data_IF_893207915953
#
_entry.id   IF_893207915953
#
_cell.length_a   1.000
_cell.length_b   1.000
_cell.length_c   1.000
_cell.angle_alpha   90.00
_cell.angle_beta   90.00
_cell.angle_gamma   90.00
#
_symmetry.space_group_name_H-M   'P 1'
#
loop_
_entity.id
_entity.type
_entity.pdbx_description
1 polymer ?
#
# COMPACT_ATOMS: atom_id res chain seq x y z
N UNK A 1 42.93 -23.12 -7.52
CA UNK A 1 42.73 -22.88 -6.34
C UNK A 1 41.52 -21.84 -6.42
N UNK A 2 39.88 -22.11 -6.15
CA UNK A 2 39.14 -21.07 -6.02
C UNK A 2 38.98 -19.92 -5.11
N UNK A 3 39.04 -18.81 -5.68
CA UNK A 3 39.37 -17.45 -5.02
C UNK A 3 37.87 -17.06 -4.03
N UNK A 4 38.20 -17.28 -2.75
CA UNK A 4 36.79 -17.25 -1.84
C UNK A 4 36.57 -15.74 -1.65
N UNK A 5 35.88 -15.21 -2.06
CA UNK A 5 35.63 -13.55 -2.02
C UNK A 5 34.92 -13.55 -0.78
N UNK A 6 35.88 -12.82 0.44
CA UNK A 6 35.56 -12.80 1.17
C UNK A 6 34.42 -11.76 1.31
N UNK A 7 33.75 -11.73 1.74
CA UNK A 7 33.04 -10.45 1.78
C UNK A 7 33.25 -9.99 3.63
N UNK A 8 34.07 -9.19 3.86
CA UNK A 8 34.52 -7.96 4.63
C UNK A 8 33.02 -7.75 5.00
N UNK A 9 32.32 -7.60 6.34
CA UNK A 9 31.81 -7.67 7.27
C UNK A 9 32.09 -5.92 7.74
N UNK A 10 32.01 -5.03 6.85
CA UNK A 10 31.84 -3.72 7.13
C UNK A 10 30.66 -3.87 8.54
N UNK A 11 31.20 -3.29 9.63
CA UNK A 11 29.64 -2.93 10.40
C UNK A 11 29.59 -1.75 9.56
N UNK A 12 28.60 -1.74 8.84
CA UNK A 12 27.77 -0.72 7.91
C UNK A 12 26.82 -0.75 8.93
N UNK A 13 27.08 0.87 9.85
CA UNK A 13 25.79 1.94 10.67
C UNK A 13 24.76 1.59 9.97
N UNK A 14 24.05 0.52 10.68
CA UNK A 14 22.66 0.32 9.90
C UNK A 14 21.50 1.91 9.61
N UNK A 15 21.55 1.95 8.78
CA UNK A 15 20.63 3.55 8.13
C UNK A 15 19.33 3.52 8.55
N UNK A 16 18.71 4.62 9.40
CA UNK A 16 17.38 4.09 9.81
C UNK A 16 16.74 4.89 8.91
N UNK A 17 15.67 4.28 8.31
CA UNK A 17 15.16 4.92 7.38
C UNK A 17 13.49 4.74 7.66
N UNK A 18 12.95 5.79 7.63
CA UNK A 18 11.34 6.45 8.26
C UNK A 18 10.86 7.18 7.16
N UNK A 19 10.91 7.25 6.28
CA UNK A 19 10.61 7.94 4.39
C UNK A 19 9.67 7.17 4.10
N UNK A 20 9.57 5.19 4.41
CA UNK A 20 8.71 4.94 3.92
C UNK A 20 8.30 2.72 4.49
N UNK A 21 7.31 2.52 4.31
CA UNK A 21 7.51 1.01 4.65
C UNK A 21 8.30 0.63 3.09
N UNK A 22 8.51 1.26 1.98
CA UNK A 22 8.56 0.25 0.63
C UNK A 22 10.37 0.41 0.93
N UNK A 23 10.64 0.62 1.55
CA UNK A 23 12.06 0.34 2.04
C UNK A 23 12.50 -0.58 2.92
N UNK A 24 11.79 -1.71 3.00
CA UNK A 24 11.89 -2.53 3.95
C UNK A 24 12.50 -3.75 2.87
N UNK A 25 13.18 -4.87 3.60
CA UNK A 25 13.91 -5.58 2.74
C UNK A 25 13.43 -6.97 3.29
N UNK A 26 13.51 -7.72 2.50
CA UNK A 26 13.10 -9.61 2.65
C UNK A 26 14.10 -10.02 3.76
N UNK A 27 13.69 -10.53 4.82
CA UNK A 27 14.19 -11.80 5.92
C UNK A 27 14.89 -13.05 5.31
N UNK A 28 15.80 -13.15 6.16
CA UNK A 28 16.64 -14.03 5.58
C UNK A 28 16.04 -15.71 5.47
N UNK A 29 15.00 -15.38 6.41
CA UNK A 29 13.81 -16.75 6.34
C UNK A 29 12.79 -16.67 5.02
N UNK A 30 12.50 -15.35 4.88
CA UNK A 30 11.68 -15.24 3.65
C UNK A 30 12.78 -15.26 2.19
N UNK A 31 14.18 -14.74 2.33
CA UNK A 31 14.60 -14.97 1.07
C UNK A 31 15.50 -16.60 0.89
N UNK A 32 15.42 -17.59 2.22
CA UNK A 32 15.21 -19.00 2.31
C UNK A 32 14.22 -19.82 1.04
N UNK A 33 12.92 -19.10 1.36
CA UNK A 33 12.10 -19.37 1.35
C UNK A 33 11.83 -19.59 -0.42
N UNK A 34 12.01 -18.12 -0.83
CA UNK A 34 12.42 -18.27 -2.34
C UNK A 34 13.27 -18.73 -3.14
N UNK A 35 14.63 -18.90 -2.70
CA UNK A 35 15.55 -20.09 -3.27
C UNK A 35 15.10 -21.38 -3.09
N UNK A 36 14.08 -21.63 -2.09
CA UNK A 36 13.57 -23.11 -2.34
C UNK A 36 12.17 -23.22 -3.38
N UNK A 37 11.49 -22.14 -3.63
CA UNK A 37 10.19 -21.85 -4.26
C UNK A 37 10.60 -22.93 -5.33
N UNK A 38 9.66 -24.06 -5.88
CA UNK A 38 8.87 -24.53 -6.86
C UNK A 38 8.52 -23.30 -8.03
N UNK A 39 8.86 -23.39 -9.17
CA UNK A 39 8.47 -22.05 -10.57
C UNK A 39 8.40 -22.88 -11.80
N UNK A 40 7.12 -22.93 -12.17
CA UNK A 40 6.90 -22.85 -13.40
C UNK A 40 6.58 -21.69 -14.81
N UNK A 41 6.30 -21.25 -15.74
CA UNK A 41 5.81 -20.43 -16.17
C UNK A 41 4.23 -19.91 -16.42
N UNK A 42 4.53 -18.72 -15.14
CA UNK A 42 3.12 -18.03 -15.07
C UNK A 42 2.10 -17.43 -16.27
N UNK A 43 2.87 -17.81 -17.45
CA UNK A 43 1.87 -17.12 -18.51
C UNK A 43 1.02 -18.20 -19.13
N UNK A 44 1.93 -19.64 -19.04
CA UNK A 44 0.85 -20.68 -19.12
C UNK A 44 0.28 -21.31 -17.80
N UNK A 45 0.57 -20.74 -16.30
CA UNK A 45 -0.03 -21.13 -15.32
C UNK A 45 0.45 -22.31 -14.82
N UNK A 46 1.49 -21.94 -15.19
CA UNK A 46 2.07 -24.01 -14.48
C UNK A 46 3.78 -23.37 -13.36
N UNK A 47 3.30 -22.41 -12.99
CA UNK A 47 3.66 -22.31 -11.90
C UNK A 47 3.33 -22.23 -10.60
N UNK A 48 3.72 -23.43 -9.57
CA UNK A 48 2.66 -23.74 -8.88
C UNK A 48 2.46 -22.79 -7.80
N UNK A 49 3.55 -21.86 -7.40
CA UNK A 49 4.07 -21.08 -6.27
C UNK A 49 3.30 -20.03 -6.45
N UNK A 50 3.13 -19.59 -7.75
CA UNK A 50 2.12 -18.23 -8.25
C UNK A 50 0.98 -18.85 -8.09
N UNK A 51 0.52 -19.75 -8.54
CA UNK A 51 -1.37 -20.69 -8.48
C UNK A 51 -1.58 -20.51 -6.71
N UNK A 52 -0.36 -20.95 -5.82
CA UNK A 52 -0.52 -20.87 -4.81
C UNK A 52 -0.51 -19.75 -3.49
N UNK A 53 0.00 -18.88 -4.40
CA UNK A 53 -0.14 -17.43 -3.93
C UNK A 53 -1.54 -16.60 -4.27
N UNK A 54 -1.29 -16.63 -5.46
CA UNK A 54 -3.31 -16.45 -5.96
C UNK A 54 -4.04 -17.12 -5.08
N UNK A 55 -4.33 -18.35 -5.20
CA UNK A 55 -5.30 -18.76 -4.57
C UNK A 55 -5.59 -18.49 -2.75
N UNK A 56 -3.97 -18.39 -2.31
CA UNK A 56 -4.02 -17.83 -0.65
C UNK A 56 -5.14 -16.59 -0.36
N UNK A 57 -4.52 -15.53 -1.49
CA UNK A 57 -4.86 -13.99 -1.75
C UNK A 57 -6.62 -14.23 -1.58
N UNK A 58 -7.20 -14.73 -2.97
CA UNK A 58 -8.70 -15.35 -2.95
C UNK A 58 -9.57 -15.66 -1.65
N UNK A 59 -8.43 -17.08 -1.20
CA UNK A 59 -9.32 -17.48 0.23
C UNK A 59 -9.12 -16.68 1.31
N UNK A 60 -8.12 -15.53 1.83
CA UNK A 60 -8.00 -14.64 2.20
C UNK A 60 -9.00 -13.63 2.52
N UNK A 61 -9.27 -12.97 0.99
CA UNK A 61 -10.00 -11.96 0.97
C UNK A 61 -11.57 -12.63 0.66
N UNK A 62 -11.91 -13.94 0.80
CA UNK A 62 -13.28 -14.58 0.34
C UNK A 62 -13.49 -14.13 -1.23
N UNK A 63 -12.64 -13.94 -1.86
CA UNK A 63 -13.32 -13.48 -3.52
C UNK A 63 -13.04 -14.34 -3.97
N UNK A 64 -13.68 -15.01 -5.18
CA UNK A 64 -13.42 -16.23 -5.88
C UNK A 64 -11.91 -16.29 -6.56
N UNK A 65 -11.32 -15.33 -6.97
CA UNK A 65 -10.26 -15.38 -7.68
C UNK A 65 -9.45 -14.01 -7.48
N UNK A 66 -7.76 -14.04 -7.72
CA UNK A 66 -6.66 -13.21 -7.55
C UNK A 66 -5.79 -13.47 -8.17
N UNK A 67 -5.08 -12.53 -8.94
CA UNK A 67 -4.10 -12.28 -9.49
C UNK A 67 -2.98 -11.57 -9.31
N UNK A 68 -1.53 -12.26 -9.28
CA UNK A 68 -0.26 -11.51 -9.12
C UNK A 68 0.28 -10.23 -10.10
N UNK A 69 0.56 -9.64 -9.43
CA UNK A 69 1.64 -8.60 -10.01
C UNK A 69 3.09 -8.14 -9.65
N UNK A 70 3.64 -7.84 -10.84
CA UNK A 70 5.05 -7.34 -10.13
C UNK A 70 4.82 -5.77 -9.41
N UNK A 71 4.01 -4.68 -9.76
CA UNK A 71 3.76 -3.52 -8.70
C UNK A 71 2.17 -3.46 -8.30
N UNK A 72 2.01 -2.70 -6.94
CA UNK A 72 0.98 -2.23 -6.63
C UNK A 72 0.30 -1.16 -7.74
N UNK A 73 1.10 -0.24 -8.44
CA UNK A 73 1.08 0.91 -9.59
C UNK A 73 0.32 0.07 -10.61
N UNK A 74 0.89 -1.16 -10.54
CA UNK A 74 0.09 -2.22 -12.06
C UNK A 74 -1.25 -2.79 -11.69
N UNK A 75 -0.74 -3.10 -10.25
CA UNK A 75 -2.48 -3.86 -10.26
C UNK A 75 -3.45 -2.82 -9.72
N UNK A 76 -3.58 -1.70 -9.22
CA UNK A 76 -4.49 -0.77 -9.24
C UNK A 76 -4.52 -0.67 -10.73
N UNK A 77 -3.92 0.26 -11.28
CA UNK A 77 -4.05 0.31 -13.00
C UNK A 77 -5.07 -0.56 -13.76
N UNK A 78 -4.42 -1.86 -13.42
CA UNK A 78 -5.36 -3.14 -14.12
C UNK A 78 -6.72 -3.50 -13.36
N UNK A 79 -6.72 -3.11 -12.20
CA UNK A 79 -7.81 -2.76 -11.61
C UNK A 79 -9.29 -1.88 -12.34
N UNK A 80 -8.68 -0.31 -12.65
CA UNK A 80 -9.23 0.56 -13.49
C UNK A 80 -9.40 -0.03 -14.90
N UNK A 81 -8.56 -0.17 -15.58
CA UNK A 81 -8.71 -1.02 -16.83
C UNK A 81 -9.92 -2.40 -16.90
N UNK A 82 -9.95 -2.88 -16.04
CA UNK A 82 -11.08 -3.99 -15.86
C UNK A 82 -12.24 -3.62 -15.32
N UNK A 83 -12.76 -2.43 -14.40
CA UNK A 83 -13.93 -1.85 -14.29
C UNK A 83 -14.59 -0.80 -15.51
N UNK A 84 -13.43 -0.04 -16.32
CA UNK A 84 -14.23 0.92 -16.90
C UNK A 84 -13.41 0.83 -18.38
N UNK A 85 -14.29 1.20 -19.36
CA UNK A 85 -13.96 1.70 -20.92
C UNK A 85 -13.14 2.83 -21.01
N UNK A 86 -13.01 2.86 -22.61
CA UNK A 86 -12.81 4.19 -22.61
C UNK A 86 -13.27 4.97 -22.93
N UNK A 87 -13.52 6.60 -21.87
CA UNK A 87 -14.39 7.60 -22.16
C UNK A 87 -15.19 7.20 -20.65
N UNK A 88 -14.97 6.25 -20.10
CA UNK A 88 -15.57 5.97 -18.71
C UNK A 88 -14.43 6.92 -17.67
N UNK A 89 -15.50 7.14 -16.38
CA UNK A 89 -14.99 8.08 -15.29
C UNK A 89 -15.12 7.32 -14.37
N UNK A 90 -14.03 7.26 -13.17
CA UNK A 90 -13.99 7.10 -11.63
C UNK A 90 -13.65 8.10 -10.83
N UNK A 91 -14.41 8.08 -9.74
CA UNK A 91 -14.69 8.88 -8.73
C UNK A 91 -13.54 8.51 -7.66
N UNK A 92 -12.25 9.56 -7.19
CA UNK A 92 -11.62 8.79 -6.66
C UNK A 92 -10.99 10.04 -5.34
N UNK A 93 -10.08 9.72 -4.33
CA UNK A 93 -9.52 10.55 -3.44
C UNK A 93 -8.73 11.63 -3.96
N UNK A 94 -8.65 12.88 -3.80
CA UNK A 94 -7.59 13.70 -4.47
C UNK A 94 -6.24 13.18 -3.96
N UNK A 95 -6.20 12.98 -3.00
CA UNK A 95 -4.61 12.31 -2.27
C UNK A 95 -4.52 10.67 -2.39
N UNK A 96 -5.48 10.14 -3.18
CA UNK A 96 -5.20 8.82 -3.36
C UNK A 96 -4.27 8.45 -3.82
N UNK A 97 -3.28 7.51 -4.23
CA UNK A 97 -2.21 6.88 -5.15
C UNK A 97 -2.64 6.81 -6.67
N UNK A 98 -3.76 6.34 -6.73
CA UNK A 98 -4.18 5.72 -8.22
C UNK A 98 -4.64 7.10 -8.96
N UNK A 99 -4.60 7.90 -8.03
CA UNK A 99 -4.99 9.69 -8.83
C UNK A 99 -3.29 10.31 -9.32
N UNK A 100 -2.85 10.52 -7.49
CA UNK A 100 -1.86 11.01 -7.80
C UNK A 100 -0.89 10.75 -7.83
N UNK A 101 -0.42 9.72 -7.57
CA UNK A 101 0.89 9.18 -7.27
C UNK A 101 1.50 7.94 -8.68
N UNK A 102 0.68 8.17 -9.82
CA UNK A 102 1.08 6.73 -10.73
C UNK A 102 0.67 6.80 -11.93
N UNK A 103 1.29 8.51 -12.20
CA UNK A 103 1.46 9.23 -13.41
C UNK A 103 0.71 9.33 -14.21
N UNK A 104 -0.14 9.26 -14.08
CA UNK A 104 -1.68 9.41 -14.51
C UNK A 104 -2.15 8.83 -15.81
N UNK A 105 -1.98 6.88 -15.14
CA UNK A 105 -1.88 5.72 -15.80
C UNK A 105 -3.17 5.58 -16.45
N UNK A 106 -3.99 5.84 -15.42
CA UNK A 106 -5.57 5.74 -15.75
C UNK A 106 -5.91 6.38 -17.03
N UNK A 107 -5.74 7.16 -16.95
CA UNK A 107 -6.25 8.81 -18.22
C UNK A 107 -5.13 8.09 -19.19
N UNK A 108 -3.99 8.15 -19.21
CA UNK A 108 -3.03 8.24 -20.64
C UNK A 108 -3.11 6.31 -21.20
N UNK A 109 -3.15 5.29 -20.20
CA UNK A 109 -3.37 3.93 -21.16
C UNK A 109 -4.61 3.32 -21.08
N UNK A 110 -5.59 4.12 -20.17
CA UNK A 110 -7.13 3.58 -20.13
C UNK A 110 -8.29 4.20 -20.82
N UNK A 111 -7.49 6.00 -20.76
CA UNK A 111 -8.68 6.97 -21.31
C UNK A 111 -9.76 6.85 -20.37
N UNK A 112 -9.35 6.52 -19.04
CA UNK A 112 -10.40 6.91 -18.16
C UNK A 112 -10.10 7.67 -17.38
N UNK A 113 -11.25 9.00 -17.15
CA UNK A 113 -11.28 10.49 -16.51
C UNK A 113 -11.30 10.19 -15.08
N UNK A 114 -10.27 10.72 -14.43
CA UNK A 114 -10.02 10.11 -12.93
C UNK A 114 -11.40 11.79 -12.28
N UNK A 115 -12.08 11.68 -11.59
CA UNK A 115 -13.02 12.79 -11.05
C UNK A 115 -12.78 12.78 -9.40
N UNK A 116 -11.32 13.42 -9.22
CA UNK A 116 -10.52 13.80 -8.06
C UNK A 116 -11.46 14.07 -6.99
N UNK A 117 -11.98 13.85 -5.66
CA UNK A 117 -12.53 14.83 -4.47
C UNK A 117 -11.86 15.01 -3.40
N UNK A 118 -12.27 15.78 -2.62
CA UNK A 118 -11.49 15.79 -1.37
C UNK A 118 -12.38 14.80 -0.37
N UNK A 119 -11.26 14.41 0.54
CA UNK A 119 -11.35 12.95 1.69
C UNK A 119 -11.60 14.10 3.07
N UNK A 120 -12.82 13.30 3.89
CA UNK A 120 -12.30 14.04 4.51
C UNK A 120 -11.21 13.74 5.58
N UNK A 121 -11.15 14.38 6.49
CA UNK A 121 -9.93 14.74 7.51
C UNK A 121 -9.60 12.82 8.26
N UNK A 122 -10.62 11.89 8.38
CA UNK A 122 -10.78 10.58 8.83
C UNK A 122 -9.89 9.69 7.59
N UNK A 123 -10.41 10.39 6.15
CA UNK A 123 -10.00 9.92 5.33
C UNK A 123 -11.03 9.32 4.46
N UNK A 124 -11.97 8.77 4.85
CA UNK A 124 -13.09 8.39 4.13
C UNK A 124 -13.49 9.89 3.00
N UNK A 125 -14.45 9.34 2.10
CA UNK A 125 -14.80 10.15 1.09
C UNK A 125 -16.23 10.44 1.46
N UNK A 126 -16.88 12.04 1.26
CA UNK A 126 -18.06 11.78 1.70
C UNK A 126 -18.79 11.50 0.74
N UNK A 127 -19.90 10.61 0.84
CA UNK A 127 -21.16 9.87 -0.07
C UNK A 127 -22.00 10.89 -0.70
N UNK A 128 -22.16 11.77 -0.12
CA UNK A 128 -22.97 13.28 -0.52
C UNK A 128 -22.33 14.41 -1.50
N UNK A 129 -21.27 14.03 -1.41
CA UNK A 129 -19.47 14.86 -2.35
C UNK A 129 -19.83 13.58 -3.22
N UNK A 130 -19.72 12.15 -3.09
CA UNK A 130 -19.79 11.47 -4.19
C UNK A 130 -20.96 11.43 -5.25
N UNK A 131 -22.25 11.38 -4.35
CA UNK A 131 -23.37 11.65 -5.12
C UNK A 131 -23.59 12.40 -6.37
N UNK A 132 -23.06 13.77 -5.43
CA UNK A 132 -23.17 15.21 -6.49
C UNK A 132 -22.43 14.94 -7.57
N UNK A 133 -21.21 14.26 -7.82
CA UNK A 133 -20.15 13.98 -8.57
C UNK A 133 -20.36 12.89 -9.77
N UNK A 134 -20.95 12.32 -9.35
CA UNK A 134 -21.66 11.54 -10.43
C UNK A 134 -22.22 11.86 -11.85
N UNK A 135 -22.39 11.64 -12.98
CA UNK A 135 -22.63 12.39 -13.46
C UNK A 135 -24.27 11.67 -14.74
N UNK A 136 -25.16 12.55 -15.27
CA UNK A 136 -26.04 11.93 -15.56
C UNK A 136 -26.09 11.15 -16.96
N UNK A 137 -26.76 10.22 -17.52
CA UNK A 137 -26.62 9.52 -18.60
C UNK A 137 -27.03 10.90 -19.95
N UNK A 138 -25.71 11.14 -20.36
CA UNK A 138 -25.75 12.52 -21.28
C UNK A 138 -24.84 12.28 -21.43
N UNK A 139 -25.01 12.83 -23.57
CA UNK A 139 -23.66 12.46 -24.58
C UNK A 139 -22.84 13.43 -23.76
N UNK A 140 -23.02 14.70 -23.38
CA UNK A 140 -22.25 15.69 -22.32
C UNK A 140 -21.13 15.21 -21.70
N UNK A 141 -21.27 14.22 -21.06
CA UNK A 141 -20.52 13.33 -20.11
C UNK A 141 -19.56 12.11 -20.21
N UNK A 142 -18.66 12.03 -19.60
CA UNK A 142 -18.36 10.71 -18.95
C UNK A 142 -18.94 10.09 -18.49
N UNK A 143 -19.23 8.81 -18.51
CA UNK A 143 -20.29 7.77 -17.61
C UNK A 143 -19.58 7.28 -16.81
N UNK A 144 -19.88 7.79 -15.29
CA UNK A 144 -18.96 7.38 -13.89
C UNK A 144 -19.27 6.00 -13.43
N UNK A 145 -18.16 5.24 -13.74
CA UNK A 145 -18.50 3.63 -13.32
C UNK A 145 -18.24 3.26 -12.28
N UNK A 146 -17.29 3.52 -11.72
CA UNK A 146 -16.14 3.23 -10.06
C UNK A 146 -16.37 4.06 -9.60
N UNK A 147 -16.30 3.86 -7.99
CA UNK A 147 -15.89 4.30 -6.88
C UNK A 147 -14.63 3.51 -6.56
N UNK A 148 -13.15 4.69 -6.17
CA UNK A 148 -11.95 4.13 -5.62
C UNK A 148 -12.00 4.23 -4.27
N UNK A 149 -11.44 3.44 -3.30
CA UNK A 149 -11.53 3.98 -2.21
C UNK A 149 -9.54 3.71 -1.93
N UNK A 150 -8.92 4.18 -1.15
CA UNK A 150 -7.97 3.80 -0.55
C UNK A 150 -7.91 3.57 0.76
N UNK A 151 -7.34 2.35 1.54
CA UNK A 151 -7.21 1.71 2.91
C UNK A 151 -5.79 0.92 3.05
N UNK A 152 -5.05 1.63 4.38
CA UNK A 152 -4.96 2.94 4.74
C UNK A 152 -4.82 3.94 3.81
N UNK A 153 -5.59 5.67 4.28
CA UNK A 153 -5.81 6.22 3.71
C UNK A 153 -4.55 7.37 4.22
N UNK A 154 -3.24 7.16 3.88
CA UNK A 154 -2.38 8.14 4.51
C UNK A 154 -1.86 8.08 6.13
N UNK A 155 -2.44 5.99 6.71
CA UNK A 155 -2.35 5.86 7.33
C UNK A 155 -3.73 5.20 8.30
N UNK A 156 -4.62 5.75 8.06
CA UNK A 156 -5.82 6.42 8.30
C UNK A 156 -6.83 4.76 7.88
N UNK A 157 -7.59 4.31 8.97
CA UNK A 157 -8.33 3.02 8.52
C UNK A 157 -9.15 3.38 8.26
N UNK A 158 -9.98 3.12 7.08
CA UNK A 158 -11.53 3.12 6.56
C UNK A 158 -12.32 2.61 7.74
N UNK A 159 -13.39 2.72 8.59
CA UNK A 159 -14.49 2.21 9.29
C UNK A 159 -15.07 1.61 8.54
N UNK A 160 -14.97 0.19 9.43
CA UNK A 160 -16.14 -1.08 8.54
C UNK A 160 -17.67 -0.42 8.73
N UNK A 161 -18.13 -0.05 9.36
CA UNK A 161 -19.35 0.66 8.79
C UNK A 161 -19.18 2.03 8.08
N UNK A 162 -18.37 2.65 7.35
CA UNK A 162 -18.25 3.59 6.08
C UNK A 162 -17.76 3.03 4.80
N UNK A 163 -17.11 1.43 4.95
CA UNK A 163 -17.21 0.26 3.88
C UNK A 163 -18.25 -0.24 3.27
N UNK A 164 -19.72 -0.23 4.50
CA UNK A 164 -20.52 -1.07 4.50
C UNK A 164 -21.66 -0.03 3.46
N UNK A 165 -21.35 1.44 4.30
CA UNK A 165 -22.13 2.69 3.53
C UNK A 165 -22.08 2.87 1.96
N UNK A 166 -20.74 3.00 2.21
CA UNK A 166 -19.95 3.12 0.44
C UNK A 166 -20.21 1.68 -0.37
N UNK A 167 -20.30 0.51 0.19
CA UNK A 167 -20.60 -0.44 -0.44
C UNK A 167 -22.31 -0.13 -0.71
N UNK A 168 -23.31 -0.02 0.09
CA UNK A 168 -24.85 0.30 -0.38
C UNK A 168 -25.04 1.20 -1.67
N UNK A 169 -24.16 2.29 -1.24
CA UNK A 169 -24.17 3.57 -2.05
C UNK A 169 -23.58 3.11 -3.77
N UNK A 170 -22.92 2.42 -3.73
CA UNK A 170 -22.66 1.66 -4.99
C UNK A 170 -23.52 1.03 -5.62
N UNK A 171 -24.07 0.26 -4.72
CA UNK A 171 -25.15 -0.61 -5.55
C UNK A 171 -26.20 0.42 -5.92
N UNK A 172 -26.60 1.08 -5.30
CA UNK A 172 -27.88 2.07 -5.44
C UNK A 172 -27.79 3.15 -6.74
N UNK A 173 -26.66 3.07 -6.61
CA UNK A 173 -26.29 3.67 -8.10
C UNK A 173 -25.40 3.82 -9.17
N UNK A 174 -25.23 2.30 -9.41
CA UNK A 174 -25.05 1.33 -10.25
C UNK A 174 -23.32 1.27 -10.81
N UNK A 175 -22.85 1.82 -9.76
CA UNK A 175 -21.08 2.22 -9.38
C UNK A 175 -20.45 0.47 -8.88
N UNK A 176 -19.34 0.22 -9.61
CA UNK A 176 -18.17 -0.95 -9.53
C UNK A 176 -17.44 -0.11 -7.59
N UNK A 177 -17.07 -0.95 -6.88
CA UNK A 177 -16.40 -0.39 -5.93
C UNK A 177 -15.13 -0.89 -5.36
N UNK A 178 -13.72 -0.45 -6.23
CA UNK A 178 -12.59 -0.46 -6.20
C UNK A 178 -12.10 -0.30 -4.73
N UNK A 179 -11.13 -0.84 -3.66
CA UNK A 179 -10.56 -0.70 -2.45
C UNK A 179 -8.45 -0.67 -2.97
N UNK A 180 -7.90 0.41 -3.24
CA UNK A 180 -6.81 0.36 -3.19
C UNK A 180 -6.06 -0.23 -1.59
N UNK A 181 -5.79 -1.57 -1.56
CA UNK A 181 -5.42 -2.11 -0.45
C UNK A 181 -3.95 -1.73 -0.19
N UNK A 182 -3.16 -0.53 -0.15
CA UNK A 182 -1.77 -0.82 -0.67
C UNK A 182 -1.10 -0.84 1.15
N UNK A 183 -1.95 -0.84 2.20
CA UNK A 183 -1.71 -1.29 3.20
C UNK A 183 -2.96 -1.66 4.02
N UNK A 184 -3.67 -3.00 3.51
CA UNK A 184 -5.21 -3.21 4.03
C UNK A 184 -4.88 -4.08 5.44
N UNK A 185 -3.74 -4.57 5.36
CA UNK A 185 -3.22 -5.70 6.47
C UNK A 185 -2.98 -4.78 7.70
N UNK A 186 -2.41 -3.54 7.51
CA UNK A 186 -2.89 -2.36 8.48
C UNK A 186 -4.07 -2.06 9.21
N UNK A 187 -4.98 -2.30 8.42
CA UNK A 187 -6.34 -1.99 8.78
C UNK A 187 -7.09 -3.44 9.29
N UNK A 188 -6.96 -4.32 8.36
CA UNK A 188 -7.06 -5.65 9.73
C UNK A 188 -6.56 -5.65 10.50
N UNK A 189 -5.14 -5.12 11.00
CA UNK A 189 -5.04 -5.57 12.01
C UNK A 189 -4.95 -4.64 13.41
N UNK A 190 -5.61 -3.67 12.90
CA UNK A 190 -5.85 -2.19 13.70
C UNK A 190 -6.94 -2.22 14.27
N UNK A 191 -8.12 -2.72 13.33
CA UNK A 191 -9.74 -3.35 13.32
C UNK A 191 -10.00 -4.62 14.15
N UNK A 192 -8.87 -5.22 14.58
CA UNK A 192 -9.09 -6.08 14.90
C UNK A 192 -10.06 -7.77 13.84
N UNK A 193 -10.08 -7.45 13.01
CA UNK A 193 -10.81 -8.14 11.80
C UNK A 193 -10.15 -9.21 11.26
N UNK A 194 -10.60 -9.64 9.81
CA UNK A 194 -10.15 -10.31 8.68
C UNK A 194 -9.92 -9.70 7.51
N UNK A 195 -9.05 -9.93 6.39
CA UNK A 195 -9.28 -9.07 5.47
C UNK A 195 -10.84 -9.78 4.60
N UNK A 196 -11.35 -11.12 4.72
CA UNK A 196 -12.72 -11.06 3.98
C UNK A 196 -13.57 -10.10 4.55
N UNK A 197 -13.29 -10.26 5.93
CA UNK A 197 -14.52 -8.62 6.38
C UNK A 197 -14.25 -7.55 5.95
N UNK A 198 -13.50 -6.90 5.29
CA UNK A 198 -12.61 -5.42 4.68
C UNK A 198 -13.56 -5.62 3.24
N UNK A 199 -13.30 -6.60 2.54
CA UNK A 199 -13.27 -6.87 0.78
C UNK A 199 -14.75 -7.77 0.65
N UNK A 200 -15.27 -7.59 1.90
CA UNK A 200 -16.79 -7.96 1.28
C UNK A 200 -17.79 -6.43 0.93
N UNK A 201 -16.88 -5.82 1.33
CA UNK A 201 -17.75 -4.59 0.78
C UNK A 201 -16.77 -3.90 -0.24
N UNK A 202 -16.66 -4.55 -1.10
CA UNK A 202 -16.15 -4.09 -2.42
C UNK A 202 -16.16 -5.29 -3.83
N UNK A 203 -15.73 -5.03 -5.15
CA UNK A 203 -15.69 -5.80 -5.92
C UNK A 203 -14.23 -6.30 -6.46
N UNK A 204 -13.95 -5.35 -6.53
CA UNK A 204 -12.08 -5.44 -6.51
C UNK A 204 -11.30 -4.70 -5.01
N UNK A 205 -10.07 -5.61 -4.62
CA UNK A 205 -8.93 -5.33 -3.54
C UNK A 205 -7.95 -5.88 -3.93
N UNK A 206 -7.17 -4.63 -4.08
CA UNK A 206 -5.29 -5.00 -4.31
C UNK A 206 -5.10 -5.02 -2.65
N UNK A 207 -3.95 -5.93 -2.94
CA UNK A 207 -2.76 -6.44 -1.68
C UNK A 207 -1.79 -5.88 -1.90
N UNK A 208 -0.78 -4.62 -1.66
CA UNK A 208 0.59 -4.34 -1.97
C UNK A 208 1.24 -5.49 -0.87
N UNK A 209 2.32 -6.53 -1.21
CA UNK A 209 3.16 -7.17 -0.31
C UNK A 209 4.29 -6.64 0.09
N UNK A 210 4.80 -5.83 -1.01
CA UNK A 210 6.15 -5.21 -1.07
C UNK A 210 6.05 -3.67 -0.19
N UNK A 211 5.92 -3.32 1.12
CA UNK A 211 5.69 -2.76 2.21
C UNK A 211 6.02 -3.26 3.59
N UNK A 212 5.20 -2.86 4.40
CA UNK A 212 5.12 -3.04 5.98
C UNK A 212 4.94 -4.97 5.80
N UNK A 213 4.28 -5.67 4.72
CA UNK A 213 4.38 -7.50 4.69
C UNK A 213 6.05 -8.01 4.41
N UNK A 214 7.25 -6.82 4.05
CA UNK A 214 8.44 -7.16 3.72
C UNK A 214 9.30 -7.71 2.72
N UNK A 215 7.91 -8.01 1.30
CA UNK A 215 8.47 -8.67 0.03
C UNK A 215 9.30 -7.55 -0.39
N UNK A 216 10.44 -8.43 -1.36
CA UNK A 216 10.71 -7.13 -2.11
C UNK A 216 10.27 -6.63 -3.62
N UNK A 217 9.02 -7.44 -3.82
CA UNK A 217 8.30 -6.51 -4.70
C UNK A 217 7.00 -7.48 -4.86
N UNK A 218 5.44 -7.54 -5.39
CA UNK A 218 4.26 -7.62 -5.31
C UNK A 218 3.49 -7.10 -5.16
N UNK A 219 1.97 -7.48 -5.78
CA UNK A 219 1.05 -7.26 -5.04
C UNK A 219 0.36 -8.12 -6.04
N UNK A 220 -1.38 -8.25 -5.29
CA UNK A 220 -2.42 -8.94 -6.03
C UNK A 220 -3.90 -7.95 -5.96
N UNK A 221 -4.26 -8.58 -7.09
CA UNK A 221 -5.85 -8.02 -7.35
C UNK A 221 -6.82 -8.78 -7.09
N UNK A 222 -7.48 -8.82 -6.10
CA UNK A 222 -8.41 -9.54 -5.74
C UNK A 222 -10.01 -9.44 -6.48
N UNK A 223 -10.45 -10.17 -7.16
CA UNK A 223 -12.28 -10.49 -7.18
C UNK A 223 -12.69 -11.19 -7.89
N UNK A 224 -13.92 -11.08 -8.82
CA UNK A 224 -14.92 -12.49 -9.34
C UNK A 224 -13.85 -12.89 -10.21
N UNK A 225 -14.11 -14.29 -10.67
CA UNK A 225 -12.92 -15.02 -11.31
C UNK A 225 -13.08 -13.84 -12.83
N UNK A 226 -14.56 -13.94 -13.51
CA UNK A 226 -14.53 -12.86 -14.78
C UNK A 226 -13.53 -11.60 -15.05
N UNK A 227 -13.66 -10.62 -14.16
CA UNK A 227 -13.11 -9.62 -13.49
C UNK A 227 -11.79 -10.12 -13.96
N UNK A 228 -11.48 -10.54 -12.95
CA UNK A 228 -9.86 -11.30 -12.72
C UNK A 228 -8.88 -11.85 -14.36
N UNK A 229 -9.59 -12.88 -14.80
CA UNK A 229 -9.60 -13.30 -16.29
C UNK A 229 -9.70 -11.67 -17.67
N UNK A 230 -10.00 -10.87 -17.05
CA UNK A 230 -9.78 -9.90 -17.38
C UNK A 230 -8.65 -9.17 -17.30
N UNK A 231 -8.56 -8.96 -16.05
CA UNK A 231 -7.50 -8.24 -15.46
C UNK A 231 -6.08 -9.13 -16.12
N UNK A 232 -5.99 -10.07 -16.24
CA UNK A 232 -4.98 -11.08 -16.53
C UNK A 232 -4.54 -10.66 -18.11
N UNK A 233 -5.51 -10.16 -19.13
CA UNK A 233 -5.48 -9.97 -20.07
C UNK A 233 -4.69 -8.37 -20.62
N UNK A 234 -5.00 -7.49 -19.47
CA UNK A 234 -4.77 -6.15 -18.97
C UNK A 234 -3.34 -6.06 -18.38
N UNK A 235 -2.86 -7.10 -17.09
CA UNK A 235 -1.62 -7.67 -16.97
C UNK A 235 -0.23 -8.16 -17.86
N UNK A 236 -1.41 -8.84 -19.25
CA UNK A 236 -0.35 -9.20 -19.80
C UNK A 236 -0.15 -7.92 -21.49
N UNK A 237 -0.31 -7.02 -21.24
CA UNK A 237 -0.51 -5.88 -22.32
C UNK A 237 0.34 -4.96 -21.76
N UNK A 238 0.43 -4.49 -20.51
CA UNK A 238 1.26 -3.60 -19.74
C UNK A 238 2.49 -3.62 -19.17
N UNK A 239 2.53 -5.27 -19.29
CA UNK A 239 4.15 -5.68 -19.01
C UNK A 239 4.08 -6.65 -18.29
N UNK A 240 3.37 -7.01 -17.10
CA UNK A 240 3.24 -7.54 -15.79
C UNK A 240 3.51 -9.40 -16.37
N UNK A 241 3.43 -10.17 -17.13
CA UNK A 241 3.78 -11.15 -17.44
C UNK A 241 4.77 -12.12 -17.49
N UNK A 242 5.33 -12.04 -16.03
CA UNK A 242 6.51 -12.28 -15.90
C UNK A 242 6.60 -14.13 -15.97
N UNK A 243 7.71 -14.69 -15.91
CA UNK A 243 7.95 -16.29 -16.22
C UNK A 243 7.86 -16.87 -15.13
N UNK A 244 9.16 -17.22 -14.52
CA UNK A 244 9.53 -18.47 -13.67
C UNK A 244 9.47 -17.07 -12.25
N UNK A 245 7.86 -16.53 -11.93
CA UNK A 245 7.66 -15.92 -11.26
C UNK A 245 7.28 -16.28 -9.48
N UNK A 246 7.39 -17.63 -9.38
CA UNK A 246 7.50 -18.47 -8.43
C UNK A 246 8.68 -18.29 -6.70
N UNK A 247 10.03 -17.79 -7.52
CA UNK A 247 10.49 -17.15 -6.57
C UNK A 247 10.31 -15.82 -5.31
N UNK A 248 9.72 -14.99 -6.73
CA UNK A 248 8.52 -13.83 -5.90
C UNK A 248 7.51 -14.16 -5.40
N UNK A 249 6.48 -14.97 -5.64
CA UNK A 249 5.62 -15.67 -5.37
C UNK A 249 5.37 -15.95 -3.68
N UNK A 250 6.94 -16.57 -3.88
CA UNK A 250 7.46 -17.32 -2.22
C UNK A 250 7.37 -16.34 -1.30
N UNK A 251 7.87 -14.93 -1.48
CA UNK A 251 7.84 -14.10 -1.16
C UNK A 251 6.37 -13.87 0.22
N UNK A 252 5.48 -13.81 -0.74
CA UNK A 252 4.46 -13.11 -1.02
C UNK A 252 3.21 -14.16 -0.04
N UNK A 253 3.87 -15.89 0.03
CA UNK A 253 3.13 -16.57 0.54
C UNK A 253 3.64 -16.45 1.95
N UNK A 254 5.41 -16.83 2.42
CA UNK A 254 5.98 -16.32 3.75
C UNK A 254 5.16 -14.77 4.29
N UNK A 255 5.09 -13.76 3.57
CA UNK A 255 4.88 -12.70 4.00
C UNK A 255 3.38 -12.25 4.47
N UNK A 256 2.48 -13.41 4.05
CA UNK A 256 0.83 -13.18 4.16
C UNK A 256 0.77 -14.46 5.78
N UNK A 257 1.87 -15.20 5.62
CA UNK A 257 1.74 -16.66 6.72
C UNK A 257 2.60 -15.52 7.75
N UNK A 258 3.52 -15.46 7.68
CA UNK A 258 4.29 -14.42 9.18
C UNK A 258 4.82 -13.31 9.56
N UNK A 259 3.74 -12.42 8.38
CA UNK A 259 4.40 -10.97 8.52
C UNK A 259 3.05 -9.87 8.96
N UNK A 260 1.97 -10.47 8.69
CA UNK A 260 0.73 -9.82 9.23
C UNK A 260 0.34 -9.85 10.71
N UNK A 261 0.39 -10.48 11.44
CA UNK A 261 0.60 -10.40 12.95
C UNK A 261 1.37 -9.49 13.66
N UNK A 262 2.86 -9.22 12.94
CA UNK A 262 3.87 -8.33 13.50
C UNK A 262 3.59 -7.11 12.74
N UNK A 263 2.41 -6.24 11.74
CA UNK A 263 2.27 -5.30 11.54
C UNK A 263 1.60 -4.68 13.26
N UNK A 264 1.08 -5.12 14.23
CA UNK A 264 0.96 -4.44 15.49
C UNK A 264 1.85 -3.71 16.19
N UNK A 265 3.33 -4.53 15.80
CA UNK A 265 4.56 -3.87 16.29
C UNK A 265 4.96 -2.56 15.65
N UNK A 266 4.74 -2.40 14.55
CA UNK A 266 4.73 -1.38 13.86
C UNK A 266 3.99 0.06 14.20
N UNK A 267 2.98 -0.59 14.27
CA UNK A 267 1.60 0.23 15.13
C UNK A 267 1.65 0.66 16.69
N UNK A 268 2.67 -0.09 17.14
CA UNK A 268 2.95 -0.06 18.56
C UNK A 268 4.34 0.71 18.43
N UNK A 269 5.32 1.04 18.09
CA UNK A 269 6.71 1.80 17.39
C UNK A 269 6.03 3.34 16.79
N UNK A 270 5.42 3.14 15.95
CA UNK A 270 4.41 4.42 15.38
C UNK A 270 3.71 5.33 16.74
N UNK A 271 3.16 4.55 17.71
CA UNK A 271 2.23 5.45 18.53
C UNK A 271 3.35 5.82 20.04
N UNK A 272 4.22 4.68 19.93
CA UNK A 272 5.36 5.12 20.82
C UNK A 272 6.41 6.52 20.72
N UNK A 273 7.14 6.37 19.22
CA UNK A 273 7.75 7.37 18.20
C UNK A 273 7.38 8.82 18.54
N UNK A 274 5.66 8.87 18.27
CA UNK A 274 4.74 9.77 18.49
C UNK A 274 4.58 10.46 20.05
N UNK A 275 4.40 10.03 21.28
CA UNK A 275 4.47 10.02 22.34
C UNK A 275 5.84 10.53 22.65
N UNK A 276 7.19 10.21 22.25
CA UNK A 276 8.01 10.63 22.90
C UNK A 276 8.46 11.85 21.89
N UNK A 277 7.71 12.21 20.53
CA UNK A 277 8.10 13.20 20.07
C UNK A 277 7.50 14.58 20.84
N UNK A 278 6.22 14.11 21.03
CA UNK A 278 5.37 15.12 21.92
C UNK A 278 6.10 15.58 23.09
N UNK A 279 6.59 14.61 23.79
CA UNK A 279 7.14 15.16 25.19
C UNK A 279 8.21 15.82 24.97
N UNK A 280 8.86 16.01 23.90
CA UNK A 280 9.83 16.76 23.59
C UNK A 280 9.24 18.03 22.91
N UNK A 281 8.08 18.35 22.84
CA UNK A 281 7.56 19.46 22.49
C UNK A 281 7.57 19.92 20.79
N UNK A 282 7.33 18.77 20.10
CA UNK A 282 7.02 17.96 18.93
C UNK A 282 5.45 18.32 18.55
N UNK A 283 5.13 19.10 17.77
CA UNK A 283 3.97 19.08 17.37
C UNK A 283 3.42 17.60 16.44
N UNK A 284 2.99 17.00 17.24
CA UNK A 284 2.06 15.64 16.24
C UNK A 284 0.90 15.79 15.77
N UNK A 285 1.00 16.18 14.61
CA UNK A 285 -0.40 16.37 13.96
C UNK A 285 -1.44 15.47 13.65
N UNK A 286 -1.05 13.65 13.22
CA UNK A 286 -1.83 12.79 12.83
C UNK A 286 -0.71 12.06 13.00
N UNK A 287 -1.40 10.46 13.90
CA UNK A 287 -0.84 9.36 14.25
C UNK A 287 -2.13 8.01 13.85
N UNK A 288 -1.75 7.20 13.18
CA UNK A 288 -2.69 6.06 12.94
C UNK A 288 -1.83 4.75 12.27
N UNK A 289 -2.31 3.89 12.77
CA UNK A 289 -1.34 2.30 12.21
C UNK A 289 0.46 2.54 12.26
N UNK A 290 0.91 2.45 11.05
CA UNK A 290 2.38 2.36 10.98
C UNK A 290 2.76 4.09 10.61
N UNK A 291 2.57 5.35 10.75
CA UNK A 291 2.57 6.36 10.57
C UNK A 291 2.10 7.23 11.49
N UNK A 292 2.87 8.05 11.27
CA UNK A 292 2.94 9.56 12.33
C UNK A 292 3.44 10.36 11.11
N UNK A 293 2.47 12.03 11.15
CA UNK A 293 3.03 13.17 11.03
C UNK A 293 3.16 13.77 11.85
N UNK A 294 4.48 14.79 11.42
CA UNK A 294 5.10 16.26 12.82
C UNK A 294 4.83 17.40 12.00
N UNK A 295 4.09 18.16 12.92
CA UNK A 295 4.74 19.77 12.41
C UNK A 295 6.31 20.12 12.00
N UNK A 296 6.96 20.42 11.12
CA UNK A 296 8.44 21.08 11.51
C UNK A 296 8.03 22.79 11.07
N UNK A 297 8.87 23.83 11.80
CA UNK A 297 8.75 25.08 11.07
C UNK A 297 9.76 25.04 9.64
N UNK A 298 9.00 25.88 8.40
CA UNK A 298 9.39 25.89 7.57
C UNK A 298 11.27 26.03 7.58
N UNK A 299 11.64 27.00 8.38
CA UNK A 299 12.93 27.53 8.59
C UNK A 299 13.83 26.14 9.35
N UNK A 300 13.45 25.26 9.89
CA UNK A 300 13.72 24.23 10.00
C UNK A 300 13.51 22.81 9.14
N UNK A 301 13.07 22.88 8.34
CA UNK A 301 12.42 22.01 7.22
C UNK A 301 14.20 21.02 6.72
N UNK A 302 14.90 22.13 6.59
CA UNK A 302 15.84 21.39 5.40
C UNK A 302 17.15 21.48 6.19
N UNK A 303 17.38 22.22 7.63
CA UNK A 303 18.41 21.52 8.64
C UNK A 303 18.03 20.45 9.74
N UNK A 304 16.62 20.52 9.83
CA UNK A 304 16.57 19.00 10.76
C UNK A 304 16.61 17.41 9.31
N UNK A 305 16.45 17.92 8.11
CA UNK A 305 16.56 16.80 6.78
C UNK A 305 18.49 16.60 7.21
N UNK A 306 18.91 17.53 7.21
CA UNK A 306 20.65 17.64 7.15
C UNK A 306 21.20 16.81 8.29
N UNK A 307 20.69 17.20 8.98
CA UNK A 307 21.13 17.13 10.46
C UNK A 307 20.54 15.30 10.79
N UNK A 308 19.65 14.53 10.64
CA UNK A 308 19.18 13.54 10.39
C UNK A 308 19.92 12.54 9.91
N UNK A 309 19.71 13.09 8.45
CA UNK A 309 20.89 12.43 7.24
C UNK A 309 22.45 12.21 7.91
N UNK A 310 22.99 13.06 8.69
CA UNK A 310 24.14 12.79 9.25
C UNK A 310 24.54 12.54 10.10
N UNK A 311 23.18 11.93 11.00
CA UNK A 311 23.23 10.70 11.72
C UNK A 311 22.92 9.23 11.14
N UNK A 312 22.72 9.61 9.92
CA UNK A 312 22.49 7.86 9.34
C UNK A 312 20.79 7.81 9.89
N UNK A 313 19.74 8.98 9.87
CA UNK A 313 18.67 8.65 9.82
C UNK A 313 18.14 9.19 8.84
N UNK A 314 16.97 8.81 8.16
CA UNK A 314 16.59 9.03 6.87
C UNK A 314 14.77 9.46 7.05
N UNK A 315 14.27 10.68 6.93
CA UNK A 315 13.49 11.26 6.62
C UNK A 315 13.16 11.95 5.77
N UNK A 316 11.63 12.02 5.12
CA UNK A 316 11.43 13.40 3.55
C UNK A 316 10.74 14.35 5.05
N UNK A 317 11.73 15.03 5.12
CA UNK A 317 11.38 16.32 6.26
C UNK A 317 10.42 17.47 4.95
N UNK A 318 9.78 18.03 5.64
CA UNK A 318 8.94 19.09 5.08
C UNK A 318 8.00 19.70 6.30
N UNK A 319 7.52 20.91 5.55
CA UNK A 319 6.39 21.19 7.19
C UNK A 319 5.18 20.23 7.85
N UNK A 320 5.23 19.04 6.92
CA UNK A 320 4.06 17.96 7.49
C UNK A 320 5.21 16.70 6.90
N UNK A 321 6.00 16.59 8.13
CA UNK A 321 7.10 15.65 7.67
C UNK A 321 6.28 14.12 8.54
N UNK A 322 6.30 12.92 7.13
CA UNK A 322 5.91 11.97 7.63
C UNK A 322 7.02 11.22 8.09
N UNK A 323 7.08 9.94 9.47
CA UNK A 323 7.34 9.54 9.32
C UNK A 323 6.78 8.03 9.10
N UNK A 324 7.17 6.82 8.91
CA UNK A 324 6.41 5.74 8.75
C UNK A 324 7.23 4.52 9.72
N UNK A 325 6.93 3.66 10.44
CA UNK A 325 7.58 2.61 11.24
C UNK A 325 7.47 1.39 10.33
N UNK A 326 8.40 0.11 10.54
CA UNK A 326 8.32 -0.89 9.49
C UNK A 326 9.53 -2.08 10.23
N UNK A 327 9.63 -2.97 10.05
CA UNK A 327 9.93 -4.40 10.46
C UNK A 327 11.52 -4.42 10.60
N UNK A 328 12.57 -2.96 9.81
CA UNK A 328 13.59 -2.96 9.44
C UNK A 328 13.94 -1.18 10.81
N UNK A 329 12.64 -0.58 11.30
CA UNK A 329 13.10 0.38 12.39
C UNK A 329 12.70 -0.56 13.53
N UNK A 330 13.36 -1.18 14.57
CA UNK A 330 13.04 -1.08 15.76
C UNK A 330 12.90 -0.37 16.80
N UNK A 331 12.29 -0.83 18.24
CA UNK A 331 12.50 0.50 19.32
C UNK A 331 13.78 0.70 19.16
N UNK A 332 15.42 0.31 19.41
CA UNK A 332 16.48 0.89 19.76
C UNK A 332 16.77 1.32 18.77
N UNK A 333 16.10 1.27 17.51
CA UNK A 333 16.26 2.12 16.57
C UNK A 333 16.07 3.52 16.30
N UNK A 334 14.45 3.29 16.75
CA UNK A 334 13.70 4.84 17.39
C UNK A 334 14.05 5.49 18.48
N UNK A 335 14.42 4.72 19.17
CA UNK A 335 15.45 5.63 20.79
C UNK A 335 16.35 6.75 19.83
N UNK A 336 16.91 5.81 19.22
CA UNK A 336 18.27 6.93 18.39
C UNK A 336 17.67 7.87 17.64
N UNK A 337 16.65 7.97 16.95
CA UNK A 337 15.89 9.16 16.26
C UNK A 337 15.26 10.10 17.56
N UNK A 338 14.74 9.82 18.51
CA UNK A 338 14.03 10.71 19.37
C UNK A 338 15.00 11.52 20.26
N UNK A 339 16.73 10.79 20.16
CA UNK A 339 17.61 11.14 20.82
C UNK A 339 18.47 12.40 19.98
N UNK A 340 18.05 11.87 18.75
CA UNK A 340 19.17 12.80 17.48
C UNK A 340 18.07 13.89 17.27
N UNK A 341 16.76 13.48 17.41
CA UNK A 341 15.69 14.81 17.48
C UNK A 341 15.34 15.84 18.60
N UNK A 342 16.13 15.39 19.69
CA UNK A 342 16.52 16.09 21.27
C UNK A 342 17.57 16.91 21.01
N UNK A 343 18.56 16.42 20.64
CA UNK A 343 19.58 17.04 20.68
C UNK A 343 19.82 18.09 18.91
N UNK A 344 18.82 18.50 18.35
CA UNK A 344 18.69 18.92 16.97
C UNK A 344 17.51 20.38 17.58
N UNK A 345 16.52 20.59 19.10
CA UNK A 345 15.96 21.02 19.51
C UNK A 345 16.57 21.95 20.77
N UNK A 346 17.60 21.70 20.74
CA UNK A 346 18.93 22.14 21.86
C UNK A 346 19.88 22.63 21.16
N UNK A 347 19.71 23.17 19.52
CA UNK A 347 21.03 24.04 19.53
C UNK A 347 20.33 25.55 19.31
#
# INVERSE_FOLDING_TARGET
MPAFFFFRHVQEHRVIDLRSDTVTRPSAAMLSEMMSAETGDDVYRDDPTVNALEAEAARLSGKAAALFFPTGTQANLVALLSHCERGDEYIVGQQAHNYKYEAGGAAVLGSIQPQPILAADDGTLPLDVVAAAIKPDDIHFARTRLLSLENTHHGKVLPLAYLEQAWTFTREHQLALHIDGARIFNAVVAQQTTLAAIARYCDTLTICLSKGLGTPVGSLLCGDTALIERARRWRKMTGGGMRQAGILAAAGLYALEHNVARLQEDHDNAAWLGQQLHELGVQVIDQQTNMLFVAVPEAQVKPLGEWMKARGVLISAGTRTRLVTHLDADRAALAQVVAHWKAFLHQ
#
